data_IF_759191572525
#
_entry.id   IF_759191572525
#
_cell.length_a   1.000
_cell.length_b   1.000
_cell.length_c   1.000
_cell.angle_alpha   90.00
_cell.angle_beta   90.00
_cell.angle_gamma   90.00
#
_symmetry.space_group_name_H-M   'P 1'
#
loop_
_entity.id
_entity.type
_entity.pdbx_description
1 polymer ?
#
# COMPACT_ATOMS: atom_id res chain seq x y z
N UNK A 1 47.76 10.21 -28.30
CA UNK A 1 46.74 10.92 -27.32
C UNK A 1 45.05 10.42 -27.41
N UNK A 2 44.67 9.04 -28.43
CA UNK A 2 43.73 8.99 -29.02
C UNK A 2 42.28 8.32 -27.96
N UNK A 3 43.27 8.01 -26.18
CA UNK A 3 42.21 7.17 -25.40
C UNK A 3 41.32 7.58 -24.77
N UNK A 4 41.07 9.43 -24.70
CA UNK A 4 40.41 9.52 -24.13
C UNK A 4 38.89 9.61 -24.42
N UNK A 5 38.24 9.96 -25.83
CA UNK A 5 37.29 9.40 -26.35
C UNK A 5 36.07 8.69 -26.07
N UNK A 6 36.84 7.73 -26.44
CA UNK A 6 36.04 6.24 -26.02
C UNK A 6 35.99 5.82 -24.80
N UNK A 7 36.59 6.19 -23.47
CA UNK A 7 36.20 6.15 -22.72
C UNK A 7 34.78 6.68 -21.83
N UNK A 8 34.34 7.91 -22.44
CA UNK A 8 33.40 8.92 -22.14
C UNK A 8 32.42 8.41 -23.08
N UNK A 9 32.52 8.62 -24.03
CA UNK A 9 31.07 7.49 -25.04
C UNK A 9 30.75 6.20 -24.56
N UNK A 10 31.52 5.76 -23.80
CA UNK A 10 31.66 4.16 -23.59
C UNK A 10 30.45 4.20 -22.08
N UNK A 11 31.07 5.66 -21.41
CA UNK A 11 30.44 6.19 -20.00
C UNK A 11 28.98 6.80 -20.13
N UNK A 12 28.59 6.88 -21.59
CA UNK A 12 26.92 7.41 -21.99
C UNK A 12 26.22 6.57 -22.28
N UNK A 13 27.07 5.71 -23.16
CA UNK A 13 25.94 4.32 -24.04
C UNK A 13 25.82 3.43 -22.42
N UNK A 14 26.18 3.47 -21.62
CA UNK A 14 25.41 2.40 -20.11
C UNK A 14 24.57 3.24 -19.23
N UNK A 15 23.90 4.34 -19.38
CA UNK A 15 23.09 4.55 -19.50
C UNK A 15 21.61 4.89 -19.74
N UNK A 16 21.59 3.71 -21.01
CA UNK A 16 20.35 3.79 -21.77
C UNK A 16 20.06 2.49 -21.99
N UNK A 17 20.04 1.89 -20.78
CA UNK A 17 19.12 0.83 -20.36
C UNK A 17 17.93 1.71 -20.69
N UNK A 18 16.75 0.71 -21.85
CA UNK A 18 15.09 0.95 -21.72
C UNK A 18 14.87 0.93 -20.56
N UNK A 19 14.57 1.64 -19.50
CA UNK A 19 13.68 1.67 -18.27
C UNK A 19 12.19 1.60 -19.11
N UNK A 20 11.63 0.67 -19.35
CA UNK A 20 10.45 0.17 -19.16
C UNK A 20 9.41 1.37 -18.59
N UNK A 21 8.66 2.47 -18.84
CA UNK A 21 8.57 3.31 -18.25
C UNK A 21 7.32 3.09 -16.81
N UNK A 22 7.90 2.85 -15.82
CA UNK A 22 6.44 2.46 -14.89
C UNK A 22 6.30 4.11 -14.29
N UNK A 23 4.89 3.75 -13.74
CA UNK A 23 4.02 4.77 -13.24
C UNK A 23 3.51 4.56 -11.76
N UNK A 24 3.95 4.89 -10.90
CA UNK A 24 3.93 5.37 -9.46
C UNK A 24 2.59 6.03 -9.43
N UNK A 25 1.09 5.11 -8.90
CA UNK A 25 -0.27 6.29 -9.09
C UNK A 25 -0.34 6.01 -7.90
N UNK A 26 -0.09 5.29 -6.54
CA UNK A 26 -0.75 5.59 -5.41
C UNK A 26 0.83 4.80 -4.34
N UNK A 27 1.06 5.79 -3.37
CA UNK A 27 1.41 5.27 -2.04
C UNK A 27 1.31 5.63 -1.14
N UNK A 28 0.74 4.62 -0.08
CA UNK A 28 0.35 5.14 1.66
C UNK A 28 0.94 4.27 2.20
N UNK A 29 1.41 4.41 3.45
CA UNK A 29 1.82 3.77 4.80
C UNK A 29 1.22 4.82 5.77
N UNK A 30 -0.23 4.98 5.35
CA UNK A 30 -1.32 5.52 6.65
C UNK A 30 -0.70 6.30 7.69
N UNK A 31 0.67 6.95 7.22
CA UNK A 31 1.21 7.88 8.93
C UNK A 31 1.11 9.34 8.75
N UNK A 32 0.01 9.97 7.80
CA UNK A 32 -0.82 10.64 8.13
C UNK A 32 -2.00 11.34 7.83
N UNK A 33 -2.95 10.85 8.83
CA UNK A 33 -4.34 10.61 9.00
C UNK A 33 -4.53 12.22 9.46
N UNK A 34 -5.79 12.86 9.41
CA UNK A 34 -6.50 13.49 9.90
C UNK A 34 -6.85 13.20 11.21
N UNK A 35 -5.93 13.79 11.98
CA UNK A 35 -6.39 13.10 13.49
C UNK A 35 -8.38 13.94 13.80
N UNK A 36 -8.52 14.99 13.47
CA UNK A 36 -9.63 15.39 14.29
C UNK A 36 -10.58 14.42 13.25
N UNK A 37 -10.49 14.25 11.76
CA UNK A 37 -11.69 12.96 11.69
C UNK A 37 -11.55 12.00 12.02
N UNK A 38 -10.26 11.32 12.50
CA UNK A 38 -10.57 9.87 12.86
C UNK A 38 -10.43 10.31 14.50
N UNK A 39 -10.72 10.97 15.23
CA UNK A 39 -11.03 11.08 16.79
C UNK A 39 -12.40 11.27 16.95
N UNK A 40 -13.36 11.74 15.52
CA UNK A 40 -14.74 12.43 15.44
C UNK A 40 -15.68 11.00 15.94
N UNK A 41 -15.15 9.44 15.68
CA UNK A 41 -15.92 8.92 15.41
C UNK A 41 -15.20 6.98 16.05
N UNK A 42 -14.47 7.84 17.52
CA UNK A 42 -13.92 6.72 17.98
C UNK A 42 -14.62 5.75 19.12
N UNK A 43 -15.97 5.80 19.08
CA UNK A 43 -17.12 5.39 19.67
C UNK A 43 -17.08 5.78 21.41
N UNK A 44 -17.60 4.65 22.01
CA UNK A 44 -16.82 4.79 23.61
C UNK A 44 -15.73 4.45 24.09
N UNK A 45 -15.02 5.59 24.44
CA UNK A 45 -13.94 5.57 25.43
C UNK A 45 -12.66 5.60 23.91
N UNK A 46 -12.58 6.04 22.54
CA UNK A 46 -11.15 5.98 22.26
C UNK A 46 -10.78 4.94 21.75
N UNK A 47 -10.87 3.84 21.95
CA UNK A 47 -9.44 2.23 21.93
C UNK A 47 -8.89 2.44 20.73
N UNK A 48 -8.28 2.87 20.44
CA UNK A 48 -7.44 3.35 19.31
C UNK A 48 -7.72 2.40 17.99
N UNK A 49 -9.02 2.91 17.62
CA UNK A 49 -10.02 2.91 16.24
C UNK A 49 -10.73 3.61 16.02
N UNK A 50 -11.65 4.20 14.51
CA UNK A 50 -12.33 4.95 13.68
C UNK A 50 -12.93 4.21 13.31
N UNK A 51 -14.47 4.31 13.16
CA UNK A 51 -15.57 4.11 12.49
C UNK A 51 -15.88 5.34 11.31
N UNK A 52 -15.28 6.59 11.56
CA UNK A 52 -14.91 7.32 10.38
C UNK A 52 -14.31 6.66 9.02
N UNK A 53 -15.09 7.09 8.13
CA UNK A 53 -15.10 6.48 6.78
C UNK A 53 -13.25 6.71 6.41
N UNK A 54 -12.26 6.03 5.87
CA UNK A 54 -11.07 5.94 5.11
C UNK A 54 -10.97 7.40 4.65
N UNK A 55 -12.15 8.07 3.74
CA UNK A 55 -11.97 8.74 3.08
C UNK A 55 -11.81 10.10 3.77
N UNK A 56 -12.97 9.80 5.13
CA UNK A 56 -12.45 11.28 6.30
C UNK A 56 -11.28 11.75 6.92
N UNK A 57 -10.83 10.20 6.80
CA UNK A 57 -9.51 10.12 7.47
C UNK A 57 -8.10 10.85 6.27
N UNK A 58 -8.02 10.24 5.31
CA UNK A 58 -7.14 10.34 4.27
C UNK A 58 -8.13 11.20 3.18
N UNK A 59 -8.47 11.98 3.13
CA UNK A 59 -8.86 12.50 2.36
C UNK A 59 -8.21 13.30 1.18
N UNK A 60 -8.10 13.20 0.08
CA UNK A 60 -7.30 13.88 -1.04
C UNK A 60 -6.11 13.74 -0.11
N UNK A 61 -5.84 12.59 -0.40
CA UNK A 61 -4.07 12.06 0.29
C UNK A 61 -3.95 10.69 -0.86
N UNK A 62 -3.71 10.80 -2.01
CA UNK A 62 -2.29 12.09 -2.49
C UNK A 62 -3.75 13.40 -3.32
N UNK A 63 -3.34 14.45 -3.31
CA UNK A 63 -4.91 15.50 -3.74
C UNK A 63 -5.51 14.76 -5.34
N UNK A 64 -6.88 14.73 -5.16
CA UNK A 64 -7.70 14.19 -6.31
C UNK A 64 -8.23 12.88 -5.49
N UNK A 65 -7.47 12.27 -4.89
CA UNK A 65 -7.85 10.83 -4.84
C UNK A 65 -8.56 10.74 -3.79
N UNK A 66 -9.70 9.54 -4.05
CA UNK A 66 -11.18 9.19 -3.01
C UNK A 66 -10.99 8.12 -3.24
N UNK A 67 -11.08 7.30 -2.09
CA UNK A 67 -11.46 5.77 -2.15
C UNK A 67 -13.06 5.26 -2.16
N UNK A 68 -13.12 4.20 -2.36
CA UNK A 68 -14.49 3.34 -2.41
C UNK A 68 -14.80 2.63 -1.44
N UNK A 69 -15.77 2.60 -0.39
CA UNK A 69 -16.14 1.86 0.34
C UNK A 69 -17.22 1.04 0.58
N UNK A 70 -17.51 0.21 1.05
CA UNK A 70 -18.64 -0.46 1.53
C UNK A 70 -18.70 -0.94 3.11
N UNK A 71 -19.73 -0.78 3.86
CA UNK A 71 -19.49 -0.98 4.91
C UNK A 71 -18.76 -0.30 5.65
N UNK A 72 -17.77 -0.75 6.86
CA UNK A 72 -17.14 -0.31 7.72
C UNK A 72 -15.80 -1.01 7.91
N UNK A 73 -14.59 -0.72 6.91
CA UNK A 73 -13.88 -0.23 6.37
C UNK A 73 -13.37 1.14 7.48
N UNK A 74 -12.37 0.47 8.11
CA UNK A 74 -12.21 1.39 9.48
C UNK A 74 -10.50 1.71 9.51
N UNK A 75 -10.13 2.65 10.22
CA UNK A 75 -8.87 2.70 10.78
C UNK A 75 -8.49 2.62 12.07
N UNK A 76 -7.08 2.04 12.01
CA UNK A 76 -6.61 1.21 13.54
C UNK A 76 -5.36 2.23 14.01
N UNK A 77 -5.21 2.47 15.00
CA UNK A 77 -3.80 3.49 15.63
C UNK A 77 -3.04 2.30 15.66
N UNK A 78 -1.57 2.31 15.12
CA UNK A 78 -0.60 1.23 15.89
C UNK A 78 0.32 1.67 17.01
N UNK A 79 0.37 1.00 17.87
CA UNK A 79 0.76 1.45 19.52
C UNK A 79 0.33 2.34 20.34
N UNK A 80 -1.28 2.50 20.10
CA UNK A 80 -2.33 3.28 21.11
C UNK A 80 -2.33 2.58 22.42
N UNK A 81 -3.09 3.08 23.40
CA UNK A 81 -3.12 2.44 24.57
C UNK A 81 -4.20 2.30 25.28
N UNK A 82 -5.23 1.93 24.37
CA UNK A 82 -6.91 2.05 24.80
C UNK A 82 -7.22 0.62 24.25
N UNK A 83 -6.98 -0.24 23.34
CA UNK A 83 -7.66 -1.41 23.29
C UNK A 83 -6.57 -2.40 23.48
N UNK A 84 -7.67 -3.34 24.12
CA UNK A 84 -6.74 -4.68 24.75
C UNK A 84 -6.54 -4.35 26.04
N UNK A 85 -7.71 -3.66 26.74
CA UNK A 85 -6.79 -3.65 28.47
C UNK A 85 -5.76 -2.44 28.65
N UNK A 86 -5.51 -1.63 27.66
CA UNK A 86 -4.23 -0.41 27.56
C UNK A 86 -3.28 -1.28 27.50
N UNK A 87 -3.15 -2.07 26.89
CA UNK A 87 -1.91 -3.09 25.67
C UNK A 87 -1.81 -2.50 24.31
N UNK A 88 -3.28 -2.07 23.86
CA UNK A 88 -2.80 -1.55 22.26
C UNK A 88 -2.48 -2.64 21.00
N UNK A 89 -2.95 -2.15 20.12
CA UNK A 89 -2.28 -2.09 18.89
C UNK A 89 -0.68 -2.98 19.09
N UNK A 90 -0.01 -3.78 18.88
CA UNK A 90 1.25 -4.44 18.78
C UNK A 90 2.02 -4.62 17.43
N UNK A 91 3.07 -4.06 16.73
CA UNK A 91 3.67 -4.06 15.64
C UNK A 91 5.12 -4.52 16.19
N UNK A 92 5.45 -6.13 16.58
CA UNK A 92 6.62 -6.54 16.48
C UNK A 92 7.48 -6.31 15.60
N UNK A 93 7.13 -6.67 14.27
CA UNK A 93 7.84 -6.31 12.88
C UNK A 93 8.25 -5.07 12.47
N UNK A 94 7.91 -3.81 13.04
CA UNK A 94 8.21 -2.61 13.16
C UNK A 94 8.17 -2.13 11.35
N UNK A 95 6.62 -2.56 10.83
CA UNK A 95 6.70 -2.79 9.43
C UNK A 95 5.42 -1.95 9.73
N UNK A 96 4.07 -1.62 10.23
CA UNK A 96 3.47 -0.74 10.18
C UNK A 96 3.33 0.40 10.13
N UNK A 97 3.05 1.05 9.43
CA UNK A 97 3.04 3.07 9.80
C UNK A 97 1.97 3.13 11.03
N UNK A 98 2.03 4.46 11.68
CA UNK A 98 1.24 4.58 13.05
C UNK A 98 -0.21 4.39 12.64
N UNK A 99 -0.67 4.22 11.76
CA UNK A 99 -2.09 3.74 11.76
C UNK A 99 -2.41 2.83 10.20
N UNK A 100 -3.18 1.59 10.55
CA UNK A 100 -3.93 0.44 9.20
C UNK A 100 -4.94 0.54 9.04
N UNK A 101 -5.54 0.17 8.02
CA UNK A 101 -6.41 -0.58 7.59
C UNK A 101 -7.30 -1.73 8.20
N UNK A 102 -8.57 -1.26 9.16
CA UNK A 102 -8.85 -2.25 9.27
C UNK A 102 -9.90 -3.35 8.18
N UNK A 103 -10.61 -4.36 8.05
CA UNK A 103 -11.61 -5.04 7.70
C UNK A 103 -12.29 -5.86 8.06
N UNK A 104 -13.38 -5.95 8.36
CA UNK A 104 -14.26 -7.46 8.45
C UNK A 104 -14.95 -7.88 7.27
N UNK A 105 -14.80 -9.58 7.62
CA UNK A 105 -15.41 -10.36 6.61
C UNK A 105 -16.67 -10.94 7.31
N UNK A 106 -16.92 -11.45 8.70
CA UNK A 106 -17.49 -12.55 9.61
C UNK A 106 -18.81 -11.73 9.35
N UNK A 107 -19.16 -10.06 9.74
CA UNK A 107 -20.54 -9.39 10.37
C UNK A 107 -20.57 -8.26 9.33
N UNK A 108 -20.18 -8.22 8.64
CA UNK A 108 -19.92 -7.10 7.49
C UNK A 108 -19.07 -7.76 6.21
N UNK A 109 -19.54 -7.45 5.01
CA UNK A 109 -18.95 -8.15 3.63
C UNK A 109 -17.80 -6.52 3.46
N UNK A 110 -16.94 -5.83 4.23
CA UNK A 110 -16.58 -4.91 3.97
C UNK A 110 -15.40 -4.65 2.89
N UNK A 111 -15.46 -3.85 1.62
CA UNK A 111 -14.92 -3.58 0.65
C UNK A 111 -14.62 -2.55 0.52
N UNK A 112 -12.86 -2.66 -0.18
CA UNK A 112 -12.19 -1.42 -0.30
C UNK A 112 -11.94 -1.20 -1.79
N UNK A 113 -12.50 -0.03 -2.47
CA UNK A 113 -12.42 0.24 -3.76
C UNK A 113 -11.28 1.18 -4.40
N UNK A 114 -10.07 1.04 -5.11
CA UNK A 114 -9.13 2.05 -5.40
C UNK A 114 -9.56 2.57 -6.70
N UNK A 115 -9.47 3.48 -7.58
CA UNK A 115 -9.62 3.60 -8.88
C UNK A 115 -8.97 4.91 -9.86
N UNK A 116 -8.17 3.83 -10.53
CA UNK A 116 -6.89 4.74 -11.03
C UNK A 116 -7.26 4.86 -12.55
N UNK A 117 -6.49 5.67 -13.69
CA UNK A 117 -6.28 5.74 -14.52
C UNK A 117 -4.78 4.60 -15.08
N UNK A 118 -4.55 3.96 -15.63
CA UNK A 118 -3.38 3.19 -15.77
C UNK A 118 -3.01 3.68 -17.34
N UNK A 119 -3.69 3.80 -17.88
CA UNK A 119 -3.26 4.49 -19.49
C UNK A 119 -3.44 3.35 -20.63
N UNK A 120 -2.21 3.07 -20.80
CA UNK A 120 -2.13 1.85 -21.88
C UNK A 120 -1.23 0.70 -20.95
N UNK A 121 -1.06 0.10 -20.17
CA UNK A 121 -0.05 -0.04 -19.46
C UNK A 121 -0.40 -1.63 -19.02
N UNK A 122 0.32 -2.70 -19.81
CA UNK A 122 -0.36 -4.18 -19.23
C UNK A 122 -0.39 -4.77 -17.91
N UNK A 123 -0.10 -3.80 -16.91
CA UNK A 123 -0.31 -4.30 -15.73
C UNK A 123 -0.81 -3.41 -14.59
N UNK A 124 -1.62 -3.52 -13.70
CA UNK A 124 -1.69 -3.03 -12.50
C UNK A 124 -1.10 -3.77 -11.41
N UNK A 125 0.02 -3.29 -10.66
CA UNK A 125 0.84 -3.71 -10.00
C UNK A 125 0.81 -3.13 -8.48
N UNK A 126 0.04 -3.76 -7.60
CA UNK A 126 -0.01 -3.72 -6.25
C UNK A 126 1.28 -4.41 -5.32
N UNK A 127 1.87 -3.71 -4.37
CA UNK A 127 2.73 -4.08 -3.15
C UNK A 127 1.32 -3.68 -2.24
N UNK A 128 1.22 -4.97 -1.22
CA UNK A 128 0.57 -4.53 0.11
C UNK A 128 1.27 -5.33 1.34
N UNK A 129 0.92 -4.89 2.60
CA UNK A 129 0.77 -5.54 3.38
C UNK A 129 -0.04 -5.98 4.15
N UNK A 130 -0.64 -7.85 4.36
CA UNK A 130 -1.71 -8.12 5.31
C UNK A 130 -1.15 -8.68 6.65
N UNK A 131 -2.60 -8.74 7.88
CA UNK A 131 -2.19 -8.82 8.78
C UNK A 131 -3.50 -9.45 9.51
N UNK A 132 -3.22 -10.71 9.84
CA UNK A 132 -4.68 -11.27 10.64
C UNK A 132 -4.38 -9.89 12.21
N UNK A 133 -5.69 -9.27 12.58
CA UNK A 133 -5.77 -8.70 14.32
C UNK A 133 -7.47 -8.85 14.43
N UNK A 134 -7.51 -8.12 15.61
CA UNK A 134 -9.24 -8.20 16.06
C UNK A 134 -9.32 -7.26 16.78
N UNK A 135 -10.62 -7.08 17.02
CA UNK A 135 -10.90 -6.22 17.65
C UNK A 135 -11.70 -6.38 19.73
N UNK A 136 -11.22 -5.94 20.40
CA UNK A 136 -11.71 -6.19 21.75
C UNK A 136 -13.29 -5.28 22.04
N UNK A 137 -13.69 -4.52 20.95
CA UNK A 137 -14.33 -3.51 21.09
C UNK A 137 -15.46 -3.87 20.19
N UNK A 138 -16.99 -3.07 20.32
CA UNK A 138 -17.49 -2.81 19.14
C UNK A 138 -18.45 -3.66 18.66
N UNK A 139 -18.41 -4.86 19.60
CA UNK A 139 -19.02 -6.35 19.09
C UNK A 139 -18.29 -7.28 18.44
N UNK A 140 -16.67 -6.93 18.61
CA UNK A 140 -15.62 -8.15 18.31
C UNK A 140 -15.31 -8.86 19.71
N UNK A 141 -15.05 -9.74 20.33
CA UNK A 141 -13.96 -10.51 18.80
C UNK A 141 -14.70 -11.45 17.72
N UNK A 142 -13.97 -11.01 16.74
CA UNK A 142 -14.86 -11.53 15.39
C UNK A 142 -14.06 -12.64 14.98
N UNK A 143 -12.45 -12.66 15.41
CA UNK A 143 -11.63 -13.65 15.19
C UNK A 143 -12.01 -14.86 15.63
N UNK A 144 -11.83 -16.45 15.34
CA UNK A 144 -12.36 -17.14 16.35
C UNK A 144 -11.34 -17.54 17.15
N UNK A 145 -11.68 -18.36 18.52
CA UNK A 145 -10.52 -18.60 19.56
C UNK A 145 -9.51 -19.70 18.79
N UNK A 146 -8.04 -18.74 19.24
CA UNK A 146 -6.87 -19.71 18.10
C UNK A 146 -6.59 -19.30 17.00
N UNK A 147 -7.19 -18.06 16.16
CA UNK A 147 -6.98 -16.90 15.73
C UNK A 147 -7.44 -17.59 13.99
N UNK A 148 -7.34 -16.79 12.89
CA UNK A 148 -7.45 -17.26 12.04
C UNK A 148 -6.49 -16.51 11.14
N UNK A 149 -5.54 -17.01 10.02
CA UNK A 149 -4.54 -16.49 8.69
C UNK A 149 -6.02 -16.22 7.99
N UNK A 150 -5.44 -14.53 7.34
CA UNK A 150 -6.57 -14.12 7.05
C UNK A 150 -6.46 -14.37 5.21
N UNK A 151 -7.22 -14.36 4.70
CA UNK A 151 -7.28 -13.90 2.85
C UNK A 151 -8.05 -12.97 2.36
N UNK A 152 -7.80 -12.40 1.20
CA UNK A 152 -8.10 -11.56 0.34
C UNK A 152 -8.01 -11.72 -0.81
N UNK A 153 -9.35 -11.29 -1.80
CA UNK A 153 -9.65 -11.26 -2.88
C UNK A 153 -8.75 -9.85 -3.93
N UNK A 154 -8.01 -9.59 -4.59
CA UNK A 154 -7.90 -8.82 -5.34
C UNK A 154 -8.24 -8.64 -6.27
N UNK A 155 -9.18 -8.09 -7.22
CA UNK A 155 -9.71 -7.95 -8.44
C UNK A 155 -9.70 -6.64 -8.90
N UNK A 156 -9.29 -6.90 -10.27
CA UNK A 156 -8.97 -5.19 -11.11
C UNK A 156 -10.29 -5.69 -12.18
N UNK A 157 -11.14 -4.32 -12.39
CA UNK A 157 -12.01 -4.24 -13.16
C UNK A 157 -12.04 -2.93 -13.86
N UNK A 158 -12.68 -3.16 -14.85
CA UNK A 158 -12.49 -1.91 -16.26
C UNK A 158 -13.80 -1.06 -15.66
N UNK A 159 -13.42 0.19 -15.86
CA UNK A 159 -13.94 1.49 -14.99
C UNK A 159 -14.27 2.54 -16.10
N UNK A 160 -14.86 2.20 -17.08
CA UNK A 160 -14.86 3.67 -18.19
C UNK A 160 -15.12 5.02 -17.41
N UNK A 161 -15.91 4.87 -16.43
CA UNK A 161 -16.76 5.66 -16.36
C UNK A 161 -15.47 7.01 -15.25
N UNK A 162 -14.42 6.23 -14.60
CA UNK A 162 -13.39 6.81 -13.77
C UNK A 162 -14.20 7.20 -12.60
N UNK A 163 -15.13 7.00 -12.06
CA UNK A 163 -15.85 7.23 -10.97
C UNK A 163 -15.63 5.95 -9.78
N UNK A 164 -14.80 6.30 -8.54
CA UNK A 164 -14.67 5.19 -7.65
C UNK A 164 -15.85 4.38 -7.22
N UNK A 165 -15.46 3.10 -7.49
CA UNK A 165 -16.64 2.32 -6.85
C UNK A 165 -15.99 1.00 -6.20
N UNK A 166 -16.76 0.59 -5.82
CA UNK A 166 -16.75 -1.23 -4.74
C UNK A 166 -16.45 -2.28 -5.98
N UNK A 167 -16.76 -1.73 -7.16
CA UNK A 167 -16.94 -2.95 -8.45
C UNK A 167 -17.44 -2.92 -9.17
N UNK A 168 -17.41 -3.20 -10.52
CA UNK A 168 -17.94 -2.47 -12.14
C UNK A 168 -18.29 -3.84 -12.58
N UNK A 169 -19.20 -3.69 -13.81
CA UNK A 169 -19.72 -5.13 -14.53
C UNK A 169 -18.34 -5.48 -15.45
N UNK A 170 -17.18 -4.96 -15.52
CA UNK A 170 -16.18 -5.87 -16.32
C UNK A 170 -14.92 -5.96 -15.14
N UNK A 171 -14.86 -7.61 -14.99
CA UNK A 171 -13.78 -8.03 -14.08
C UNK A 171 -12.63 -8.37 -15.23
N UNK A 172 -11.38 -8.09 -14.99
CA UNK A 172 -10.35 -7.86 -15.88
C UNK A 172 -9.36 -9.14 -15.70
N UNK A 173 -9.40 -9.46 -13.89
CA UNK A 173 -8.06 -9.82 -13.31
C UNK A 173 -8.61 -10.24 -12.01
N UNK A 174 -8.43 -11.21 -11.04
CA UNK A 174 -8.50 -11.34 -9.96
C UNK A 174 -7.09 -12.38 -9.12
N UNK A 175 -6.78 -12.22 -8.33
CA UNK A 175 -5.93 -12.99 -7.46
C UNK A 175 -6.18 -12.91 -6.07
N UNK A 176 -5.80 -14.43 -5.45
CA UNK A 176 -6.57 -14.34 -3.62
C UNK A 176 -5.37 -14.74 -2.80
N UNK A 177 -4.97 -13.92 -2.33
CA UNK A 177 -3.57 -13.73 -1.29
C UNK A 177 -3.96 -14.16 0.10
N UNK A 178 -2.91 -14.39 0.91
CA UNK A 178 -3.28 -15.62 2.01
C UNK A 178 -2.38 -14.71 3.43
N UNK A 179 -2.14 -14.38 4.35
CA UNK A 179 -1.64 -13.99 5.46
C UNK A 179 -1.09 -14.98 6.25
N UNK A 180 -0.71 -14.75 7.81
CA UNK A 180 -0.31 -15.55 8.05
C UNK A 180 -0.71 -15.52 9.36
N UNK A 181 -1.57 -16.23 10.56
CA UNK A 181 -2.04 -16.04 11.42
C UNK A 181 -1.13 -15.47 12.91
N UNK A 182 -1.36 -14.24 13.58
CA UNK A 182 -0.81 -13.60 14.28
C UNK A 182 -0.99 -14.33 15.78
N UNK A 183 0.16 -14.24 16.52
CA UNK A 183 0.71 -14.90 17.84
C UNK A 183 -0.51 -14.37 18.89
N UNK A 184 -1.52 -13.20 18.48
CA UNK A 184 -2.40 -12.69 19.74
C UNK A 184 -3.63 -11.79 18.71
N UNK A 185 -4.26 -11.73 19.42
CA UNK A 185 -5.64 -10.66 18.47
C UNK A 185 -5.18 -9.56 18.52
N UNK A 186 -4.22 -9.09 19.29
CA UNK A 186 -4.03 -7.48 19.07
C UNK A 186 -2.23 -6.97 18.46
N UNK A 187 -1.99 -8.55 18.26
CA UNK A 187 -0.13 -8.39 17.67
C UNK A 187 -0.48 -8.20 16.27
N UNK A 188 0.01 -7.73 15.42
CA UNK A 188 0.19 -7.48 13.75
C UNK A 188 1.25 -8.85 13.41
N UNK A 189 0.89 -9.68 12.47
CA UNK A 189 2.00 -10.43 12.04
C UNK A 189 1.99 -10.57 10.44
N UNK A 190 2.65 -9.35 10.12
CA UNK A 190 2.55 -8.87 8.35
C UNK A 190 2.82 -10.27 7.48
N UNK A 191 2.47 -10.30 6.34
CA UNK A 191 3.34 -10.90 5.30
C UNK A 191 2.76 -9.99 3.53
N UNK A 192 4.25 -9.52 3.02
CA UNK A 192 4.16 -8.56 2.30
C UNK A 192 4.15 -9.62 1.02
N UNK A 193 2.81 -8.74 0.14
CA UNK A 193 2.49 -9.08 -1.28
C UNK A 193 2.78 -8.01 -2.66
N UNK A 194 3.23 -8.75 -3.38
CA UNK A 194 3.46 -8.08 -4.35
C UNK A 194 2.36 -8.64 -5.85
N UNK A 195 1.69 -8.25 -6.09
CA UNK A 195 0.81 -8.93 -7.42
C UNK A 195 0.53 -8.08 -8.79
N UNK A 196 0.51 -8.65 -9.69
CA UNK A 196 0.52 -8.41 -10.75
C UNK A 196 -0.64 -8.21 -11.64
N UNK A 197 -1.73 -7.59 -11.67
CA UNK A 197 -3.27 -8.04 -12.38
C UNK A 197 -3.30 -7.34 -13.97
N UNK A 198 -3.37 -8.26 -14.58
CA UNK A 198 -3.35 -7.89 -16.23
C UNK A 198 -4.85 -7.00 -16.48
N UNK A 199 -4.48 -6.59 -17.19
CA UNK A 199 -5.31 -5.45 -17.98
C UNK A 199 -6.01 -5.12 -19.14
N UNK A 200 -5.50 -6.70 -19.36
CA UNK A 200 -6.38 -6.84 -21.02
C UNK A 200 -8.31 -6.70 -20.82
N UNK A 201 -8.36 -5.96 -21.84
CA UNK A 201 -10.14 -5.71 -21.92
C UNK A 201 -10.12 -4.28 -21.11
N UNK A 202 -9.21 -3.82 -20.77
CA UNK A 202 -9.25 -2.53 -20.21
C UNK A 202 -10.04 -1.50 -21.55
N UNK A 203 -10.91 -0.67 -21.09
CA UNK A 203 -11.61 0.42 -22.71
C UNK A 203 -10.69 1.50 -22.63
N UNK A 204 -10.26 2.26 -21.61
CA UNK A 204 -10.08 3.75 -21.82
C UNK A 204 -9.15 3.83 -20.85
N UNK A 205 -8.06 2.93 -20.43
CA UNK A 205 -7.22 3.06 -18.98
C UNK A 205 -7.74 3.13 -17.84
N UNK A 206 -9.04 3.54 -17.84
CA UNK A 206 -9.54 3.85 -15.80
C UNK A 206 -9.84 2.07 -15.31
N UNK A 207 -9.70 1.83 -14.46
CA UNK A 207 -9.67 0.37 -13.80
C UNK A 207 -10.04 0.98 -12.37
N UNK A 208 -10.45 0.07 -11.41
CA UNK A 208 -10.55 -0.46 -10.31
C UNK A 208 -10.25 -1.21 -9.72
N UNK A 209 -9.64 -1.74 -8.57
CA UNK A 209 -9.14 -1.82 -7.63
C UNK A 209 -10.04 -2.38 -6.31
N UNK A 210 -10.63 -3.51 -6.56
CA UNK A 210 -11.24 -3.96 -5.42
C UNK A 210 -10.57 -4.79 -4.36
N UNK A 211 -10.63 -4.51 -3.10
CA UNK A 211 -10.01 -5.32 -1.89
C UNK A 211 -10.90 -6.05 -1.13
N UNK A 212 -11.07 -7.02 -1.04
CA UNK A 212 -12.42 -8.22 -0.20
C UNK A 212 -11.83 -9.20 0.60
N UNK A 213 -12.04 -8.84 2.23
CA UNK A 213 -11.65 -10.05 2.66
C UNK A 213 -12.32 -11.12 2.89
N UNK A 214 -12.22 -11.82 1.89
CA UNK A 214 -12.56 -13.85 2.35
C UNK A 214 -12.52 -14.64 3.08
N UNK A 215 -11.28 -14.59 4.29
CA UNK A 215 -11.39 -15.19 5.70
C UNK A 215 -10.37 -14.31 6.61
N UNK A 216 -11.06 -14.45 7.54
CA UNK A 216 -10.45 -14.18 8.67
C UNK A 216 -10.83 -13.25 10.10
N UNK A 217 -12.05 -12.92 9.33
CA UNK A 217 -13.08 -12.22 10.51
C UNK A 217 -13.09 -10.98 10.88
N UNK A 218 -11.80 -10.66 11.05
CA UNK A 218 -11.41 -9.29 10.71
C UNK A 218 -9.95 -9.24 10.59
N UNK A 219 -9.14 -8.15 9.95
CA UNK A 219 -7.89 -8.02 9.39
C UNK A 219 -7.70 -6.87 9.16
N UNK A 220 -5.69 -6.95 8.89
CA UNK A 220 -5.47 -4.82 8.69
C UNK A 220 -4.59 -5.52 7.31
N UNK A 221 -4.70 -4.26 7.09
CA UNK A 221 -3.85 -3.56 5.73
C UNK A 221 -3.20 -2.40 5.86
N UNK A 222 -1.72 -2.41 5.38
CA UNK A 222 -1.12 -1.41 4.90
C UNK A 222 -0.16 -1.72 3.80
N UNK A 223 0.80 -0.08 3.79
CA UNK A 223 1.88 -0.26 3.27
C UNK A 223 1.21 -0.76 1.49
N UNK A 224 0.35 0.37 1.25
CA UNK A 224 0.31 0.42 -0.04
C UNK A 224 1.05 1.22 -1.19
N UNK A 225 1.52 0.15 -2.59
CA UNK A 225 2.07 1.35 -3.13
C UNK A 225 1.59 0.17 -4.76
N UNK A 226 1.57 1.24 -5.62
CA UNK A 226 0.70 1.08 -6.65
C UNK A 226 1.00 1.57 -7.68
N UNK A 227 1.84 0.50 -8.63
CA UNK A 227 2.71 0.96 -9.86
C UNK A 227 1.90 0.46 -11.30
N UNK A 228 1.21 1.18 -12.40
CA UNK A 228 1.25 0.68 -13.71
C UNK A 228 2.63 0.70 -14.71
N UNK A 229 2.54 -0.59 -15.19
CA UNK A 229 3.63 -0.36 -15.83
C UNK A 229 3.23 -2.04 -17.13
N UNK A 230 4.31 -1.77 -18.06
CA UNK A 230 4.13 -3.20 -18.74
C UNK A 230 5.20 -4.28 -17.80
N UNK A 231 5.33 -4.75 -17.05
CA UNK A 231 5.47 -5.57 -16.64
C UNK A 231 5.26 -6.03 -15.28
N UNK A 232 5.20 -7.67 -14.92
CA UNK A 232 4.25 -7.64 -14.03
C UNK A 232 4.75 -7.77 -12.84
N UNK A 233 4.47 -7.41 -11.69
CA UNK A 233 5.09 -7.41 -10.02
C UNK A 233 6.23 -5.87 -9.99
N UNK A 234 6.39 -5.21 -11.22
CA UNK A 234 6.54 -3.99 -11.02
C UNK A 234 6.13 -2.94 -10.62
N UNK A 235 6.57 -3.10 -8.73
CA UNK A 235 6.64 -2.09 -8.49
C UNK A 235 7.15 -0.63 -8.10
N UNK A 236 7.86 -0.41 -9.38
CA UNK A 236 8.59 0.61 -9.36
C UNK A 236 10.24 0.61 -8.48
N UNK A 237 11.14 1.93 -8.66
CA UNK A 237 11.88 1.82 -7.53
C UNK A 237 11.76 2.64 -6.33
N UNK A 238 11.54 2.39 -5.29
CA UNK A 238 11.82 3.22 -4.15
C UNK A 238 12.75 4.51 -4.47
N UNK A 239 11.98 5.77 -4.37
CA UNK A 239 13.47 6.48 -4.72
C UNK A 239 13.82 6.99 -3.53
N UNK A 240 15.26 6.63 -3.69
CA UNK A 240 16.56 6.53 -2.41
C UNK A 240 16.32 8.15 -2.48
N UNK A 241 16.12 8.59 -1.23
CA UNK A 241 16.71 9.89 -1.09
C UNK A 241 17.83 10.40 -1.70
N UNK A 242 17.78 11.47 -2.45
CA UNK A 242 18.44 12.23 -3.26
C UNK A 242 19.85 12.64 -2.73
N UNK A 243 19.43 12.56 -1.25
CA UNK A 243 20.98 12.73 -0.36
C UNK A 243 22.30 11.53 -0.27
N UNK A 244 21.90 10.20 -0.74
CA UNK A 244 22.74 8.95 -1.26
C UNK A 244 23.51 9.40 -2.79
N UNK A 245 22.86 10.17 -3.81
CA UNK A 245 23.57 10.03 -5.01
C UNK A 245 24.44 11.67 -4.49
N UNK A 246 23.58 12.50 -4.04
CA UNK A 246 24.65 13.61 -3.65
C UNK A 246 25.78 13.77 -3.11
N UNK A 247 25.15 12.67 -1.90
CA UNK A 247 26.69 12.30 -0.81
C UNK A 247 28.33 11.47 -1.81
N UNK A 248 27.33 10.47 -2.92
CA UNK A 248 27.85 9.76 -3.85
C UNK A 248 29.21 10.69 -4.65
N UNK A 249 28.08 11.50 -5.21
CA UNK A 249 29.30 12.49 -6.05
C UNK A 249 29.70 13.63 -5.37
N UNK A 250 29.87 14.04 -3.97
CA UNK A 250 30.26 14.93 -3.19
C UNK A 250 31.69 13.74 -2.67
N UNK A 251 31.70 12.88 -2.70
CA UNK A 251 32.54 12.20 -2.49
C UNK A 251 33.55 11.64 -3.78
N UNK A 252 33.24 11.75 -4.51
CA UNK A 252 33.73 11.42 -5.67
C UNK A 252 34.53 12.70 -6.15
N UNK A 253 33.93 14.03 -5.95
CA UNK A 253 34.36 15.71 -6.52
C UNK A 253 35.64 15.62 -5.29
N UNK A 254 35.72 14.91 -4.02
CA UNK A 254 36.66 15.22 -3.04
C UNK A 254 38.13 14.14 -3.64
N UNK A 255 37.40 13.02 -3.73
CA UNK A 255 38.49 12.12 -4.16
C UNK A 255 39.51 12.70 -5.53
N UNK A 256 38.33 13.15 -6.83
CA UNK A 256 39.02 13.68 -7.26
C UNK A 256 40.15 15.01 -7.67
N UNK A 257 39.68 15.61 -6.34
CA UNK A 257 40.22 16.92 -5.79
C UNK A 257 41.42 16.83 -5.16
N UNK A 258 41.47 15.47 -5.23
CA UNK A 258 42.89 15.21 -3.84
C UNK A 258 43.54 14.91 -4.52
N UNK A 259 43.59 13.67 -5.35
CA UNK A 259 44.71 13.16 -6.34
C UNK A 259 45.46 14.70 -7.51
N UNK A 260 44.77 15.44 -7.61
CA UNK A 260 44.85 16.92 -8.06
C UNK A 260 46.29 17.40 -7.51
N UNK A 261 46.20 17.49 -6.08
CA UNK A 261 46.73 18.00 -5.19
C UNK A 261 48.72 17.20 -5.19
N UNK A 262 48.62 16.22 -5.72
CA UNK A 262 49.84 15.46 -5.04
C UNK A 262 50.22 14.43 -6.35
N UNK A 263 50.05 15.45 -7.66
CA UNK A 263 50.99 15.32 -8.91
C UNK A 263 51.18 16.85 -8.85
#
# INVERSE_FOLDING_TARGET
>A
MKLNRILLAAMLALSATATQASVLLYSQNFENPDLVAFNANTGFGGKDASFSSVNDIYANQPAGFTFAQQWTVETLRVGGSQAWGGAGFQDPQSRAGSYVIGMLSSANDDRLGLSFNIGAYKFFNFQLDISSIDLDFWGGPFVPTGGLAPSFRLSLYDNPTGVANVGTATLLDSVDITGVLSSAPNVFNWTNHIVGLNTTGNTNGNVTLVIDELVGGYSALDNFRIVASDTQGDVGQVPEPAALALLGMGMAALGLSRRRRHA
#
